data_IF_340699850283
#
_entry.id   IF_340699850283
#
_cell.length_a   1.000
_cell.length_b   1.000
_cell.length_c   1.000
_cell.angle_alpha   90.00
_cell.angle_beta   90.00
_cell.angle_gamma   90.00
#
_symmetry.space_group_name_H-M   'P 1'
#
loop_
_entity.id
_entity.type
_entity.pdbx_description
1 polymer ?
#
# COMPACT_ATOMS: atom_id res chain seq x y z
N UNK A 1 -33.99 10.82 37.38
CA UNK A 1 -33.28 12.09 36.22
C UNK A 1 -32.40 10.35 35.70
N UNK A 2 -32.25 9.63 34.05
CA UNK A 2 -31.39 8.81 34.02
C UNK A 2 -30.44 9.86 33.40
N UNK A 3 -29.72 8.63 34.14
CA UNK A 3 -28.05 9.24 33.65
C UNK A 3 -27.63 8.95 31.68
N UNK A 4 -27.03 9.55 30.99
CA UNK A 4 -26.89 8.68 29.66
C UNK A 4 -26.03 7.15 29.68
N UNK A 5 -26.16 6.26 29.33
CA UNK A 5 -24.95 5.44 29.11
C UNK A 5 -24.54 5.45 28.16
N UNK A 6 -22.86 5.82 27.79
CA UNK A 6 -22.07 6.02 26.94
C UNK A 6 -21.78 4.16 26.04
N UNK A 7 -22.43 4.12 25.08
CA UNK A 7 -22.10 2.57 24.64
C UNK A 7 -20.95 2.67 23.76
N UNK A 8 -19.66 2.22 24.34
CA UNK A 8 -18.66 1.83 23.21
C UNK A 8 -18.77 0.71 22.31
N UNK A 9 -18.47 1.34 20.71
CA UNK A 9 -18.35 0.77 19.89
C UNK A 9 -17.33 0.23 19.33
N UNK A 10 -17.24 -1.18 18.49
CA UNK A 10 -15.83 -1.18 18.18
C UNK A 10 -16.13 -1.40 16.58
N UNK A 11 -15.21 -1.00 15.60
CA UNK A 11 -15.67 -1.25 14.29
C UNK A 11 -13.82 -1.69 13.86
N UNK A 12 -14.35 -2.60 12.98
CA UNK A 12 -13.29 -3.35 12.77
C UNK A 12 -12.69 -2.22 10.84
N UNK A 13 -11.70 -1.86 10.90
CA UNK A 13 -11.54 -1.09 9.31
C UNK A 13 -10.59 -2.05 8.70
N UNK A 14 -10.58 -2.49 7.58
CA UNK A 14 -9.83 -3.23 7.24
C UNK A 14 -9.44 -2.78 5.66
N UNK A 15 -7.59 -2.63 5.36
CA UNK A 15 -7.93 -1.84 4.50
C UNK A 15 -7.07 -2.75 3.44
N UNK A 16 -7.61 -3.09 2.18
CA UNK A 16 -6.63 -3.75 1.20
C UNK A 16 -5.63 -3.26 0.52
N UNK A 17 -4.66 -4.20 1.00
CA UNK A 17 -2.71 -3.83 0.33
C UNK A 17 -3.16 -3.55 -1.01
N UNK A 18 -2.23 -2.52 -1.84
CA UNK A 18 -1.61 -1.98 -2.96
C UNK A 18 -3.00 -1.47 -3.57
N UNK A 19 -3.66 -1.48 -3.14
CA UNK A 19 -5.07 -0.77 -3.71
C UNK A 19 -5.38 0.52 -2.87
N UNK A 20 -5.74 1.59 -3.69
CA UNK A 20 -5.98 3.02 -3.50
C UNK A 20 -7.40 3.13 -4.33
N UNK A 21 -8.35 3.85 -3.00
CA UNK A 21 -9.91 3.86 -3.47
C UNK A 21 -10.17 5.67 -3.93
N UNK A 22 -10.20 5.49 -5.01
CA UNK A 22 -10.44 6.84 -6.07
C UNK A 22 -11.45 7.96 -5.24
N UNK A 23 -10.54 8.81 -5.33
CA UNK A 23 -11.75 10.59 -4.50
C UNK A 23 -12.06 10.77 -6.10
N UNK A 24 -12.83 12.04 -6.65
CA UNK A 24 -13.19 12.79 -7.06
C UNK A 24 -12.30 13.33 -7.85
N UNK A 25 -11.36 14.30 -6.95
CA UNK A 25 -10.10 14.63 -7.33
C UNK A 25 -8.65 13.84 -7.77
N UNK A 26 -8.79 12.31 -7.76
CA UNK A 26 -7.50 11.85 -8.42
C UNK A 26 -7.33 11.92 -9.68
N UNK A 27 -6.09 11.57 -9.95
CA UNK A 27 -5.43 11.59 -11.25
C UNK A 27 -4.59 10.29 -11.14
N UNK A 28 -3.84 9.70 -12.01
CA UNK A 28 -2.72 8.95 -11.98
C UNK A 28 -1.32 10.09 -11.19
N UNK A 29 -1.09 10.89 -11.74
CA UNK A 29 -0.40 12.49 -11.43
C UNK A 29 -0.10 12.31 -9.85
N UNK A 30 -1.83 12.77 -9.73
CA UNK A 30 -1.96 12.90 -8.29
C UNK A 30 -1.31 11.55 -6.91
N UNK A 31 -1.84 10.28 -7.68
CA UNK A 31 -1.55 9.36 -7.14
C UNK A 31 -0.21 8.93 -7.35
N UNK A 32 0.82 8.98 -8.26
CA UNK A 32 2.20 8.92 -7.99
C UNK A 32 2.73 9.50 -7.39
N UNK A 33 2.57 10.81 -7.29
CA UNK A 33 3.32 11.83 -6.28
C UNK A 33 3.32 10.99 -4.77
N UNK A 34 1.58 11.19 -4.39
CA UNK A 34 1.57 10.72 -2.86
C UNK A 34 2.07 9.66 -2.24
N UNK A 35 2.61 8.46 -4.02
CA UNK A 35 3.60 7.29 -3.34
C UNK A 35 4.76 7.51 -3.86
N UNK A 36 5.72 8.89 -4.28
CA UNK A 36 6.78 9.34 -4.28
C UNK A 36 7.42 8.41 -5.73
N UNK A 37 6.51 7.86 -6.58
CA UNK A 37 6.84 7.67 -7.84
C UNK A 37 6.28 8.18 -9.01
N UNK A 38 7.05 7.41 -10.18
CA UNK A 38 6.53 8.14 -11.41
C UNK A 38 4.74 7.47 -12.03
N UNK A 39 4.75 8.53 -12.67
CA UNK A 39 2.78 8.15 -12.88
C UNK A 39 2.61 7.16 -13.56
N UNK A 40 3.92 7.08 -14.87
CA UNK A 40 4.01 5.87 -15.50
C UNK A 40 3.97 4.38 -14.89
N UNK A 41 4.61 4.45 -13.81
CA UNK A 41 4.27 3.38 -12.99
C UNK A 41 3.29 3.07 -12.75
N UNK A 42 2.47 4.12 -12.02
CA UNK A 42 1.06 3.68 -11.76
C UNK A 42 0.25 3.42 -12.90
N UNK A 43 0.02 3.98 -13.73
CA UNK A 43 -0.48 3.74 -15.34
C UNK A 43 -0.30 2.38 -15.45
N UNK A 44 0.83 2.20 -15.70
CA UNK A 44 1.77 0.17 -15.71
C UNK A 44 0.56 -0.70 -15.22
N UNK A 45 0.63 -0.07 -13.98
CA UNK A 45 -0.02 -1.38 -12.87
C UNK A 45 -1.59 -1.62 -12.59
N UNK A 46 -2.24 -0.49 -14.18
CA UNK A 46 -3.59 0.20 -14.27
C UNK A 46 -3.52 -0.24 -15.53
N UNK A 47 -3.42 -1.49 -15.69
CA UNK A 47 -4.22 -2.03 -17.47
C UNK A 47 -5.36 -1.45 -18.25
N UNK A 48 -6.23 -1.46 -17.61
CA UNK A 48 -7.62 -1.10 -17.40
C UNK A 48 -7.79 0.20 -18.05
N UNK A 49 -6.99 1.12 -17.52
CA UNK A 49 -7.06 2.86 -17.44
C UNK A 49 -6.36 3.36 -18.80
N UNK A 50 -7.58 3.56 -20.06
CA UNK A 50 -6.64 3.92 -21.66
C UNK A 50 -6.08 5.23 -21.28
N UNK A 51 -6.84 5.88 -20.61
CA UNK A 51 -6.66 7.34 -20.41
C UNK A 51 -6.11 7.70 -19.32
N UNK A 52 -4.55 8.14 -19.41
CA UNK A 52 -4.00 8.54 -17.87
C UNK A 52 -4.63 10.25 -16.97
N UNK A 53 -5.22 10.70 -17.98
CA UNK A 53 -6.03 11.49 -17.08
C UNK A 53 -7.08 11.62 -16.95
N UNK A 54 -7.90 10.44 -16.93
CA UNK A 54 -9.24 9.89 -16.07
C UNK A 54 -9.45 8.35 -15.67
N UNK A 55 -8.68 8.45 -14.29
CA UNK A 55 -8.28 7.13 -13.97
C UNK A 55 -9.51 6.67 -13.08
N UNK A 56 -10.93 7.39 -13.20
CA UNK A 56 -12.03 6.80 -13.37
C UNK A 56 -12.48 6.12 -13.93
N UNK A 57 -12.76 4.39 -14.39
CA UNK A 57 -13.63 4.53 -15.79
C UNK A 57 -14.50 3.37 -15.73
N UNK A 58 -15.19 3.50 -16.70
CA UNK A 58 -16.38 2.83 -16.66
C UNK A 58 -16.48 1.82 -17.41
N UNK A 59 -15.87 0.59 -16.64
CA UNK A 59 -15.41 -0.84 -17.23
C UNK A 59 -17.01 -1.52 -17.99
N UNK A 60 -16.57 -2.59 -18.45
CA UNK A 60 -17.92 -3.45 -18.61
C UNK A 60 -18.77 -3.79 -17.52
N UNK A 61 -17.91 -3.95 -16.28
CA UNK A 61 -18.73 -4.35 -15.12
C UNK A 61 -19.08 -3.00 -14.11
N UNK A 62 -18.79 -1.85 -14.33
CA UNK A 62 -19.25 -0.82 -13.90
C UNK A 62 -18.12 0.01 -14.09
N UNK A 63 -17.80 1.66 -12.46
CA UNK A 63 -16.99 2.21 -12.37
C UNK A 63 -16.27 1.65 -11.93
N UNK A 64 -14.77 1.77 -12.06
CA UNK A 64 -13.57 1.04 -11.38
C UNK A 64 -13.60 2.62 -10.84
N UNK A 65 -13.33 2.07 -8.65
CA UNK A 65 -13.38 3.03 -8.08
C UNK A 65 -11.82 2.66 -7.52
N UNK A 66 -11.10 2.07 -7.64
CA UNK A 66 -9.72 1.61 -7.33
C UNK A 66 -8.37 1.21 -8.59
N UNK A 67 -7.31 1.96 -7.92
CA UNK A 67 -6.18 1.84 -8.67
C UNK A 67 -5.36 0.91 -7.85
N UNK A 68 -4.68 0.17 -8.57
CA UNK A 68 -3.19 -0.17 -8.08
C UNK A 68 -1.82 0.68 -7.92
N UNK A 69 -1.78 0.60 -6.49
CA UNK A 69 0.08 1.19 -6.65
C UNK A 69 0.73 0.10 -5.77
N UNK A 70 0.68 -0.79 -6.11
CA UNK A 70 2.38 -1.59 -5.87
C UNK A 70 1.48 -2.85 -6.32
N UNK A 71 2.36 -4.10 -5.86
CA UNK A 71 2.40 -5.71 -5.85
C UNK A 71 2.80 -6.33 -4.72
N UNK A 72 1.60 -6.93 -4.23
CA UNK A 72 1.43 -7.56 -3.09
C UNK A 72 2.69 -8.85 -3.45
N UNK A 73 3.61 -8.87 -2.25
CA UNK A 73 4.79 -9.73 -2.26
C UNK A 73 5.06 -10.60 -0.83
N UNK A 74 5.49 -11.38 -0.77
CA UNK A 74 5.61 -12.29 0.38
C UNK A 74 6.98 -12.98 0.89
N UNK A 75 7.13 -12.33 1.65
CA UNK A 75 8.54 -12.66 2.21
C UNK A 75 8.72 -14.02 2.10
N UNK A 76 9.94 -14.29 1.94
CA UNK A 76 10.42 -15.63 1.55
C UNK A 76 10.87 -16.11 3.66
N UNK A 77 11.40 -16.94 3.86
CA UNK A 77 12.19 -17.47 5.06
C UNK A 77 13.15 -16.62 5.37
N UNK A 78 13.24 -16.18 6.43
CA UNK A 78 14.59 -15.08 6.69
C UNK A 78 14.63 -13.48 6.03
N UNK A 79 13.98 -13.70 4.99
CA UNK A 79 13.79 -11.94 4.82
C UNK A 79 13.56 -11.14 5.46
N UNK A 80 14.55 -9.63 5.84
CA UNK A 80 14.19 -8.58 5.97
C UNK A 80 13.93 -7.62 5.53
N UNK A 81 12.91 -6.57 6.14
CA UNK A 81 12.88 -5.49 5.24
C UNK A 81 13.66 -4.70 4.99
N UNK A 82 15.10 -4.48 5.21
CA UNK A 82 16.42 -4.11 5.02
C UNK A 82 16.76 -4.58 3.23
N UNK A 83 16.84 -6.15 3.66
CA UNK A 83 16.92 -7.38 2.26
C UNK A 83 15.77 -7.08 1.34
N UNK A 84 14.63 -7.35 1.42
CA UNK A 84 13.67 -6.80 0.17
C UNK A 84 13.71 -5.55 0.18
N UNK A 85 14.29 -4.38 0.83
CA UNK A 85 14.24 -2.99 0.31
C UNK A 85 15.72 -2.94 -1.03
N UNK A 86 16.78 -3.45 -0.52
CA UNK A 86 17.89 -3.59 -1.36
C UNK A 86 17.67 -4.26 -2.45
N UNK A 87 16.73 -5.69 -2.28
CA UNK A 87 16.56 -6.20 -3.86
C UNK A 87 15.74 -5.84 -4.71
N UNK A 88 14.66 -4.94 -3.83
CA UNK A 88 13.67 -4.26 -5.22
C UNK A 88 13.91 -2.27 -5.13
N UNK A 89 14.86 -1.93 -4.69
CA UNK A 89 16.17 -1.00 -4.96
C UNK A 89 14.94 0.39 -4.58
N UNK A 90 14.84 0.01 -3.44
CA UNK A 90 13.96 0.91 -2.75
C UNK A 90 14.15 1.25 -1.93
N UNK A 91 13.92 2.57 -1.01
CA UNK A 91 14.60 2.62 0.97
C UNK A 91 13.31 2.17 1.55
N UNK A 92 14.14 1.81 2.29
CA UNK A 92 13.28 0.84 3.41
C UNK A 92 12.12 1.59 3.98
N UNK A 93 12.24 2.87 4.39
CA UNK A 93 11.46 3.48 4.43
C UNK A 93 10.06 3.72 3.96
N UNK A 94 9.89 3.75 2.49
CA UNK A 94 8.98 3.37 1.61
C UNK A 94 8.46 2.11 1.61
N UNK A 95 9.09 0.88 2.01
CA UNK A 95 8.27 -0.25 2.51
C UNK A 95 7.17 -0.02 3.80
N UNK A 96 7.52 0.87 4.69
CA UNK A 96 6.88 1.42 5.74
C UNK A 96 5.76 2.26 5.45
N UNK A 97 6.09 3.04 4.67
CA UNK A 97 4.69 4.14 4.51
C UNK A 97 3.86 3.49 3.76
N UNK A 98 4.57 2.23 3.15
CA UNK A 98 2.86 1.67 2.21
C UNK A 98 2.77 0.63 2.92
N UNK A 99 2.65 0.36 4.22
CA UNK A 99 2.47 -0.47 5.01
C UNK A 99 2.34 -0.73 6.56
N UNK A 100 1.65 0.52 6.60
CA UNK A 100 1.61 1.35 8.07
C UNK A 100 1.42 0.59 9.26
N UNK A 101 0.46 -0.88 8.95
CA UNK A 101 0.32 -1.79 9.63
C UNK A 101 1.47 -2.42 9.99
N UNK A 102 2.77 -2.46 9.35
CA UNK A 102 3.63 -3.31 9.71
C UNK A 102 4.97 -2.89 10.94
N UNK A 103 4.81 -1.67 11.28
CA UNK A 103 5.78 -1.24 12.91
C UNK A 103 4.77 -1.67 13.95
N UNK A 104 3.28 -1.55 13.65
CA UNK A 104 2.40 -2.21 15.29
C UNK A 104 3.01 -3.80 15.34
N UNK A 105 2.34 -4.24 14.08
CA UNK A 105 2.65 -5.61 13.57
C UNK A 105 3.49 -6.21 14.48
N UNK A 106 5.04 -5.73 13.88
CA UNK A 106 6.50 -6.50 14.34
C UNK A 106 6.60 -5.82 15.58
N UNK A 107 6.00 -4.85 15.97
CA UNK A 107 6.69 -3.95 17.44
C UNK A 107 5.65 -5.21 18.31
N UNK A 108 4.25 -5.87 18.22
CA UNK A 108 3.38 -6.48 18.55
C UNK A 108 4.19 -7.53 19.02
N UNK A 109 4.63 -8.16 17.89
CA UNK A 109 5.42 -9.40 17.62
C UNK A 109 7.12 -9.96 18.88
N UNK A 110 7.45 -8.44 18.08
CA UNK A 110 8.82 -8.82 19.11
C UNK A 110 9.20 -8.07 20.27
N UNK A 111 7.84 -7.06 20.71
CA UNK A 111 8.36 -6.27 21.47
C UNK A 111 9.46 -4.63 21.32
N UNK A 112 10.21 -4.70 20.05
CA UNK A 112 10.66 -3.59 19.62
C UNK A 112 10.38 -3.87 17.91
N UNK A 113 11.12 -2.93 16.64
CA UNK A 113 11.12 -2.41 15.00
C UNK A 113 12.22 -2.56 15.24
N UNK A 114 13.12 -3.68 14.09
CA UNK A 114 14.35 -3.38 13.57
C UNK A 114 14.01 -4.11 12.32
N UNK A 115 14.71 -3.06 11.09
CA UNK A 115 14.38 -3.57 9.80
C UNK A 115 15.57 -4.81 9.22
N UNK A 116 16.02 -5.55 10.44
CA UNK A 116 17.40 -6.53 10.03
C UNK A 116 16.53 -7.94 10.38
N UNK A 117 15.03 -7.25 11.05
CA UNK A 117 14.50 -9.23 11.66
C UNK A 117 13.82 -9.94 10.38
N UNK A 118 14.05 -11.00 11.17
CA UNK A 118 12.95 -11.53 9.61
C UNK A 118 11.20 -11.34 9.49
N UNK A 119 10.82 -10.65 8.39
CA UNK A 119 9.42 -10.58 8.79
C UNK A 119 8.79 -12.10 8.39
N UNK A 120 7.52 -11.74 9.47
CA UNK A 120 6.83 -12.87 9.28
C UNK A 120 6.05 -13.14 8.06
N UNK A 121 5.43 -14.30 7.91
CA UNK A 121 4.93 -14.93 6.55
C UNK A 121 3.75 -13.48 6.23
N UNK A 122 3.97 -12.62 5.50
CA UNK A 122 2.53 -11.74 5.52
C UNK A 122 2.70 -11.32 3.97
N UNK A 123 1.66 -10.76 3.46
CA UNK A 123 1.83 -10.01 2.19
C UNK A 123 2.07 -8.44 2.53
N UNK A 124 2.77 -7.73 1.66
CA UNK A 124 3.53 -6.57 2.23
C UNK A 124 3.01 -6.05 0.90
N UNK A 125 2.73 -5.07 0.34
CA UNK A 125 2.66 -3.60 -0.62
C UNK A 125 4.00 -3.48 -1.16
N UNK A 126 4.43 -3.53 -2.04
CA UNK A 126 5.92 -3.20 -2.45
C UNK A 126 5.62 -2.62 -3.72
N UNK A 127 6.13 -1.07 -4.51
CA UNK A 127 6.44 -0.55 -5.44
C UNK A 127 8.18 -0.58 -6.22
N UNK A 128 8.75 -1.24 -6.97
CA UNK A 128 9.96 -1.04 -6.78
C UNK A 128 10.06 0.22 -7.37
N UNK A 129 11.96 0.32 -7.53
CA UNK A 129 12.24 1.34 -8.46
C UNK A 129 12.88 0.72 -9.84
N UNK A 130 11.70 0.71 -11.07
CA UNK A 130 12.25 0.48 -12.17
C UNK A 130 13.03 1.54 -13.11
N UNK A 131 13.43 2.79 -12.46
CA UNK A 131 13.81 4.01 -13.28
C UNK A 131 14.64 4.00 -13.21
N UNK A 132 15.47 3.91 -11.87
CA UNK A 132 16.44 4.26 -11.80
C UNK A 132 17.68 2.78 -11.93
N UNK A 133 17.64 2.16 -12.71
CA UNK A 133 18.68 1.20 -13.00
C UNK A 133 19.88 1.52 -13.48
#
# INVERSE_FOLDING_TARGET
>A
MPVPHCQSHCIQVQVQRCIWYLQPSDSIVSIATRFKTNWLQIWSLNPHVRDPSAIQQVGENGISRTANVGHLYRPQWQETLYGIASAFKIPADRILDMNSDLNFTLTARLGYFEMTEPLPPMDICILPDSCNL
#
